data_IF_270490290791
#
_entry.id   IF_270490290791
#
_cell.length_a   1.000
_cell.length_b   1.000
_cell.length_c   1.000
_cell.angle_alpha   90.00
_cell.angle_beta   90.00
_cell.angle_gamma   90.00
#
_symmetry.space_group_name_H-M   'P 1'
#
loop_
_entity.id
_entity.type
_entity.pdbx_description
1 polymer ?
#
# COMPACT_ATOMS: atom_id res chain seq x y z
N UNK A 1 -9.51 -29.06 -8.78
CA UNK A 1 -10.27 -28.75 -7.45
C UNK A 1 -10.82 -27.01 -8.02
N UNK A 2 -11.91 -26.89 -7.48
CA UNK A 2 -12.82 -25.41 -8.08
C UNK A 2 -11.88 -23.86 -8.03
N UNK A 3 -10.85 -23.81 -6.84
CA UNK A 3 -10.32 -23.00 -6.28
C UNK A 3 -8.95 -22.94 -6.24
N UNK A 4 -8.14 -23.83 -7.42
CA UNK A 4 -6.85 -24.19 -7.74
C UNK A 4 -7.16 -22.86 -8.69
N UNK A 5 -8.03 -22.11 -9.06
CA UNK A 5 -8.35 -20.94 -10.19
C UNK A 5 -9.06 -19.91 -9.75
N UNK A 6 -8.56 -18.46 -9.74
CA UNK A 6 -9.40 -17.78 -9.54
C UNK A 6 -10.58 -17.26 -10.28
N UNK A 7 -11.45 -17.18 -9.89
CA UNK A 7 -12.94 -17.11 -10.00
C UNK A 7 -12.64 -15.46 -11.02
N UNK A 8 -12.09 -14.77 -10.86
CA UNK A 8 -11.95 -13.63 -11.93
C UNK A 8 -10.72 -13.35 -12.73
N UNK A 9 -10.56 -12.57 -13.60
CA UNK A 9 -9.14 -12.21 -14.71
C UNK A 9 -8.40 -11.93 -13.51
N UNK A 10 -8.30 -11.56 -12.82
CA UNK A 10 -7.24 -11.63 -11.88
C UNK A 10 -7.82 -11.82 -10.33
N UNK A 11 -6.48 -11.86 -9.21
CA UNK A 11 -7.03 -11.80 -7.93
C UNK A 11 -7.63 -10.68 -7.34
N UNK A 12 -9.12 -10.08 -6.97
CA UNK A 12 -9.57 -9.15 -6.50
C UNK A 12 -9.24 -8.99 -5.08
N UNK A 13 -8.82 -9.30 -4.39
CA UNK A 13 -8.45 -9.31 -3.41
C UNK A 13 -6.65 -8.07 -3.02
N UNK A 14 -6.05 -8.77 -4.08
CA UNK A 14 -4.76 -7.85 -4.64
C UNK A 14 -4.52 -7.00 -5.68
N UNK A 15 -5.62 -6.93 -6.73
CA UNK A 15 -6.06 -6.48 -7.83
C UNK A 15 -7.04 -5.44 -8.78
N UNK A 16 -7.01 -4.31 -9.11
CA UNK A 16 -8.00 -3.97 -10.06
C UNK A 16 -7.48 -4.02 -11.64
N UNK A 17 -8.91 -3.76 -12.20
CA UNK A 17 -8.94 -3.73 -13.74
C UNK A 17 -7.36 -2.67 -14.00
N UNK A 18 -7.07 -1.81 -13.03
CA UNK A 18 -6.00 -0.56 -13.02
C UNK A 18 -4.29 -1.02 -12.89
N UNK A 19 -4.39 -1.97 -11.95
CA UNK A 19 -3.05 -2.78 -11.75
C UNK A 19 -3.08 -3.33 -10.11
N UNK A 20 -2.40 -3.32 -9.63
CA UNK A 20 -2.36 -4.17 -7.61
C UNK A 20 -2.92 -3.07 -6.76
N UNK A 21 -4.03 -3.32 -6.00
CA UNK A 21 -4.80 -2.46 -5.30
C UNK A 21 -4.49 -1.53 -4.26
N UNK A 22 -4.57 -0.20 -4.63
CA UNK A 22 -4.02 0.71 -3.24
C UNK A 22 -4.74 0.36 -2.27
N UNK A 23 -4.23 0.21 -1.36
CA UNK A 23 -4.21 0.09 -0.20
C UNK A 23 -4.66 1.95 0.52
N UNK A 24 -5.58 1.85 1.88
CA UNK A 24 -5.96 3.29 2.54
C UNK A 24 -4.55 3.33 3.06
N UNK A 25 -3.84 3.32 2.85
CA UNK A 25 -2.36 3.93 3.49
C UNK A 25 -2.43 4.71 4.72
N UNK A 26 -3.22 5.69 4.69
CA UNK A 26 -3.24 6.99 5.73
C UNK A 26 -3.77 5.82 7.08
N UNK A 27 -4.59 5.29 6.59
CA UNK A 27 -5.33 3.93 7.56
C UNK A 27 -3.83 4.20 9.11
N UNK A 28 -2.95 3.20 9.03
CA UNK A 28 -2.06 3.22 9.60
C UNK A 28 -1.42 4.24 10.39
N UNK A 29 -1.98 5.68 10.15
CA UNK A 29 -1.47 6.76 11.23
C UNK A 29 -2.28 6.61 12.45
N UNK A 30 -2.66 6.58 12.48
CA UNK A 30 -3.72 5.88 13.84
C UNK A 30 -3.19 4.83 14.34
N UNK A 31 -2.74 3.98 14.11
CA UNK A 31 -1.89 3.38 14.82
C UNK A 31 0.30 3.86 15.37
N UNK A 32 0.13 5.00 15.34
CA UNK A 32 1.12 6.08 15.46
C UNK A 32 0.39 6.84 17.15
N UNK A 33 1.50 7.10 18.05
CA UNK A 33 1.24 8.42 19.15
C UNK A 33 1.20 9.52 18.53
N UNK A 34 0.73 10.32 18.52
CA UNK A 34 0.89 12.15 18.38
C UNK A 34 1.08 12.59 19.33
N UNK A 35 2.35 13.65 18.96
CA UNK A 35 3.28 14.30 19.62
C UNK A 35 2.81 15.64 20.11
N UNK A 36 2.73 16.57 21.14
CA UNK A 36 2.46 17.99 21.36
C UNK A 36 3.42 18.44 20.73
N UNK A 37 3.56 19.44 20.01
CA UNK A 37 4.25 20.21 19.26
C UNK A 37 5.65 20.77 20.31
N UNK A 38 4.79 21.60 21.54
CA UNK A 38 5.32 22.34 22.40
C UNK A 38 6.34 21.36 23.58
N UNK A 39 6.31 19.78 23.27
CA UNK A 39 6.90 19.17 24.29
C UNK A 39 8.68 18.96 23.24
N UNK A 40 8.87 19.39 22.48
CA UNK A 40 10.15 19.08 21.52
C UNK A 40 10.89 20.03 21.54
N UNK A 41 11.33 20.26 23.10
CA UNK A 41 12.05 22.04 23.48
C UNK A 41 13.51 21.03 22.85
N UNK A 42 13.69 21.26 21.75
CA UNK A 42 15.43 21.61 21.22
C UNK A 42 16.08 22.84 20.88
N UNK A 43 16.92 23.58 20.93
CA UNK A 43 17.67 24.43 20.24
C UNK A 43 17.91 24.60 18.90
N UNK A 44 18.82 23.20 18.46
CA UNK A 44 19.31 23.04 17.59
C UNK A 44 18.07 21.69 16.68
N UNK A 45 17.94 22.09 16.39
CA UNK A 45 16.64 21.00 15.44
C UNK A 45 17.07 20.83 13.67
N UNK A 46 17.20 19.73 13.38
CA UNK A 46 17.35 18.97 11.81
C UNK A 46 16.08 19.17 10.98
N UNK A 47 16.01 19.77 9.61
CA UNK A 47 14.33 19.50 8.92
C UNK A 47 14.88 18.35 7.45
N UNK A 48 14.82 17.31 7.71
CA UNK A 48 14.86 16.43 6.45
C UNK A 48 13.60 16.92 5.46
N UNK A 49 13.17 17.46 4.14
CA UNK A 49 12.01 17.31 3.55
C UNK A 49 12.09 16.85 2.45
N UNK A 50 11.38 15.83 1.99
CA UNK A 50 10.51 15.45 1.01
C UNK A 50 10.46 16.27 -0.13
N UNK A 51 11.42 16.46 -1.33
CA UNK A 51 11.41 17.03 -2.24
C UNK A 51 10.28 17.07 -3.51
N UNK A 52 9.83 15.44 -2.96
CA UNK A 52 8.94 15.46 -3.86
C UNK A 52 7.58 16.07 -3.64
N UNK A 53 6.93 15.95 -2.29
CA UNK A 53 6.26 16.50 -1.63
C UNK A 53 6.19 18.38 -1.43
N UNK A 54 7.22 18.85 -1.66
CA UNK A 54 8.16 20.31 -1.21
C UNK A 54 7.31 20.89 -2.99
N UNK A 55 7.66 20.04 -3.91
CA UNK A 55 7.06 20.40 -5.10
C UNK A 55 5.91 20.68 -5.50
N UNK A 56 5.41 20.00 -5.00
CA UNK A 56 3.80 20.30 -4.56
C UNK A 56 3.33 21.12 -3.57
N UNK A 57 3.85 21.37 -2.88
CA UNK A 57 3.40 22.07 -1.39
C UNK A 57 3.45 23.76 -1.56
N UNK A 58 4.33 23.97 -2.51
CA UNK A 58 4.61 25.46 -2.63
C UNK A 58 3.94 25.67 -4.58
N UNK A 59 2.85 26.88 -3.96
CA UNK A 59 1.87 26.95 -5.37
C UNK A 59 2.34 28.37 -6.21
N UNK A 60 2.50 28.00 -7.29
CA UNK A 60 2.72 28.69 -8.44
C UNK A 60 1.62 29.86 -8.64
N UNK A 61 1.69 31.07 -8.86
CA UNK A 61 0.90 31.99 -8.63
C UNK A 61 1.14 32.43 -10.49
N UNK A 62 -0.03 32.58 -11.31
CA UNK A 62 0.31 33.33 -12.60
C UNK A 62 1.01 33.90 -12.82
N UNK A 63 1.73 34.68 -14.27
CA UNK A 63 3.08 35.08 -14.41
C UNK A 63 4.33 35.54 -13.35
N UNK A 64 3.98 34.29 -12.51
CA UNK A 64 5.88 34.01 -11.77
C UNK A 64 6.76 33.43 -12.71
N UNK A 65 7.71 33.85 -13.40
CA UNK A 65 9.07 33.40 -13.77
C UNK A 65 9.77 32.19 -13.37
N UNK A 66 10.35 31.20 -13.51
CA UNK A 66 11.06 30.27 -13.02
C UNK A 66 12.00 30.96 -11.88
N UNK A 67 12.77 32.01 -12.34
CA UNK A 67 12.82 32.29 -10.74
C UNK A 67 12.52 32.74 -9.54
N UNK A 68 11.54 33.52 -9.94
CA UNK A 68 10.91 33.87 -8.93
C UNK A 68 10.00 32.58 -8.22
N UNK A 69 9.44 31.25 -8.90
CA UNK A 69 8.90 30.60 -8.32
C UNK A 69 10.04 29.58 -7.82
N UNK A 70 11.47 29.63 -7.61
CA UNK A 70 12.49 29.11 -7.15
C UNK A 70 12.74 29.74 -6.09
N UNK A 71 12.69 31.11 -5.80
CA UNK A 71 12.25 32.10 -4.87
C UNK A 71 11.33 31.59 -3.78
N UNK A 72 10.27 31.16 -4.08
CA UNK A 72 9.04 30.92 -3.58
C UNK A 72 9.20 29.67 -2.65
N UNK A 73 9.64 28.80 -3.59
CA UNK A 73 10.53 27.41 -2.90
C UNK A 73 11.36 27.46 -1.34
N UNK A 74 12.41 28.41 -1.63
CA UNK A 74 13.61 29.41 -1.00
C UNK A 74 12.55 30.29 0.38
N UNK A 75 11.55 30.75 0.29
CA UNK A 75 10.53 31.40 1.38
C UNK A 75 10.07 30.41 2.26
N UNK A 76 9.39 29.17 1.17
CA UNK A 76 8.71 28.54 1.94
C UNK A 76 9.55 27.43 3.06
N UNK A 77 10.88 27.34 2.32
CA UNK A 77 11.75 26.42 3.36
C UNK A 77 12.14 27.77 4.51
N UNK A 78 12.44 28.62 4.69
CA UNK A 78 12.63 29.82 5.43
C UNK A 78 11.39 29.92 6.37
N UNK A 79 10.42 29.95 5.80
CA UNK A 79 9.07 30.59 6.87
C UNK A 79 8.57 29.10 7.90
N UNK A 80 8.64 28.15 7.42
CA UNK A 80 8.51 27.32 7.75
C UNK A 80 8.88 26.23 8.36
N UNK A 81 10.75 26.23 7.77
CA UNK A 81 11.70 25.18 8.69
C UNK A 81 12.77 26.47 9.31
N UNK A 82 12.80 26.75 10.45
CA UNK A 82 13.82 26.86 10.93
C UNK A 82 15.26 26.63 10.35
N UNK A 83 16.63 27.52 10.03
CA UNK A 83 18.05 26.99 10.08
C UNK A 83 18.38 25.69 10.11
N UNK A 84 19.06 25.15 9.44
CA UNK A 84 19.46 23.40 9.16
C UNK A 84 18.65 22.83 8.56
N UNK A 85 18.41 22.73 7.38
CA UNK A 85 17.50 22.24 6.49
C UNK A 85 18.23 21.30 5.23
N UNK A 86 17.76 20.18 5.25
CA UNK A 86 18.07 18.90 3.90
C UNK A 86 16.82 18.91 3.14
N UNK A 87 16.95 19.33 1.49
CA UNK A 87 16.00 18.68 0.74
C UNK A 87 16.13 17.65 0.23
N UNK A 88 15.20 16.47 0.03
CA UNK A 88 16.01 15.52 -0.27
C UNK A 88 14.97 15.38 -1.60
N UNK A 89 15.36 14.70 -3.04
CA UNK A 89 14.51 14.82 -4.35
C UNK A 89 14.75 13.31 -4.78
N UNK A 90 13.68 12.97 -5.41
CA UNK A 90 13.68 11.65 -5.86
C UNK A 90 14.81 12.03 -7.47
N UNK A 91 15.28 10.53 -7.55
CA UNK A 91 16.21 10.54 -9.31
C UNK A 91 14.74 10.22 -10.53
N UNK A 92 15.57 10.64 -11.44
CA UNK A 92 15.31 10.62 -12.57
C UNK A 92 16.13 9.86 -13.90
N UNK A 93 16.84 8.50 -13.18
CA UNK A 93 17.48 8.38 -14.30
C UNK A 93 17.53 8.47 -16.03
N UNK A 94 18.56 8.56 -16.54
CA UNK A 94 17.79 8.77 -18.26
C UNK A 94 18.23 7.32 -18.88
N UNK A 95 18.74 6.57 -17.95
CA UNK A 95 19.01 5.51 -18.38
C UNK A 95 18.14 3.72 -17.66
N UNK A 96 17.26 4.07 -17.42
CA UNK A 96 16.41 3.37 -16.64
C UNK A 96 16.07 2.12 -17.77
N UNK A 97 16.92 0.84 -17.80
CA UNK A 97 16.40 0.15 -19.16
C UNK A 97 14.92 -0.72 -18.77
N UNK A 98 13.99 0.10 -18.43
CA UNK A 98 12.75 -1.03 -18.12
C UNK A 98 12.51 -1.66 -16.83
N UNK A 99 13.89 -1.60 -16.27
CA UNK A 99 14.26 -2.84 -14.59
C UNK A 99 14.00 -1.66 -13.84
N UNK A 100 13.25 -0.83 -13.74
CA UNK A 100 12.88 -0.52 -12.66
C UNK A 100 11.53 -0.69 -12.03
N UNK A 101 11.37 -1.19 -10.73
CA UNK A 101 10.36 -1.40 -10.33
C UNK A 101 8.94 -0.34 -9.73
N UNK A 102 9.64 1.09 -10.57
CA UNK A 102 8.90 2.04 -10.37
C UNK A 102 8.52 2.64 -11.82
N UNK A 103 9.03 1.62 -12.63
CA UNK A 103 8.51 2.27 -14.15
C UNK A 103 6.94 2.07 -14.47
N UNK A 104 6.35 0.76 -13.72
CA UNK A 104 5.15 0.98 -14.29
C UNK A 104 3.70 2.14 -13.35
N UNK A 105 4.32 2.32 -12.36
CA UNK A 105 4.15 3.70 -11.47
C UNK A 105 4.13 4.66 -12.16
N UNK A 106 5.23 4.72 -13.12
CA UNK A 106 5.77 6.34 -13.43
C UNK A 106 4.62 6.25 -14.45
N UNK A 107 4.39 5.53 -15.27
CA UNK A 107 3.62 5.31 -16.53
C UNK A 107 2.76 5.54 -16.50
N UNK A 108 1.93 5.01 -15.06
CA UNK A 108 0.33 5.09 -14.55
C UNK A 108 0.02 6.43 -14.21
N UNK A 109 1.13 7.71 -13.73
CA UNK A 109 1.39 8.74 -13.71
C UNK A 109 0.98 9.68 -14.94
N UNK A 110 2.29 9.25 -16.04
CA UNK A 110 2.46 10.05 -16.97
C UNK A 110 1.13 9.42 -17.86
N UNK A 111 0.69 8.99 -18.07
CA UNK A 111 -0.90 8.56 -18.90
C UNK A 111 -1.75 9.72 -18.50
N UNK A 112 -2.00 9.81 -16.94
CA UNK A 112 -2.84 10.63 -16.04
C UNK A 112 -2.79 12.27 -16.77
N UNK A 113 -1.68 12.68 -16.92
CA UNK A 113 -1.15 13.90 -17.20
C UNK A 113 -0.05 13.74 -17.86
N UNK A 114 -0.35 13.92 -19.52
CA UNK A 114 0.63 14.14 -20.60
C UNK A 114 1.13 15.72 -20.50
N UNK A 115 2.11 15.72 -21.04
CA UNK A 115 2.73 17.28 -20.84
C UNK A 115 4.32 17.21 -21.73
N UNK A 116 4.44 18.34 -22.54
CA UNK A 116 5.52 18.37 -23.38
C UNK A 116 6.62 18.70 -22.74
N UNK A 117 8.24 18.34 -23.21
CA UNK A 117 8.77 18.89 -22.76
C UNK A 117 9.07 20.21 -22.96
N UNK A 118 9.40 21.09 -21.92
CA UNK A 118 9.46 22.39 -21.91
C UNK A 118 10.97 23.02 -21.42
N UNK A 119 11.44 23.48 -22.07
CA UNK A 119 12.75 24.16 -22.09
C UNK A 119 12.91 25.51 -21.75
N UNK A 120 13.18 25.86 -20.46
CA UNK A 120 12.88 27.39 -19.92
C UNK A 120 14.41 27.63 -19.57
N UNK A 121 14.56 28.59 -18.54
CA UNK A 121 15.54 29.57 -18.13
C UNK A 121 14.67 30.77 -17.21
N UNK A 122 15.24 30.42 -15.77
CA UNK A 122 14.70 31.37 -14.18
C UNK A 122 13.73 32.94 -15.03
N UNK A 123 13.95 33.08 -16.34
CA UNK A 123 12.92 34.40 -16.75
C UNK A 123 11.48 33.74 -17.60
N UNK A 124 11.27 33.11 -17.93
CA UNK A 124 10.40 32.08 -18.59
C UNK A 124 9.37 32.00 -17.52
N UNK A 125 7.98 32.46 -17.74
CA UNK A 125 6.75 32.33 -17.04
C UNK A 125 6.77 30.70 -17.65
N UNK A 126 6.00 29.85 -16.64
CA UNK A 126 5.17 28.63 -17.34
C UNK A 126 4.12 29.01 -18.10
N UNK A 127 3.90 28.23 -19.00
CA UNK A 127 2.32 28.39 -19.90
C UNK A 127 1.59 27.70 -19.73
N UNK A 128 1.94 26.51 -18.81
CA UNK A 128 0.99 24.83 -18.52
C UNK A 128 0.66 25.44 -16.06
N UNK A 129 0.00 24.40 -15.95
CA UNK A 129 -0.19 24.65 -14.79
C UNK A 129 1.26 23.66 -14.01
N UNK A 130 1.16 24.06 -12.67
CA UNK A 130 2.18 23.14 -12.24
C UNK A 130 1.72 21.81 -12.15
N UNK A 131 0.86 21.49 -12.12
CA UNK A 131 0.54 19.59 -12.03
C UNK A 131 1.09 19.57 -13.74
N UNK A 132 0.64 19.89 -14.83
CA UNK A 132 0.93 19.41 -16.34
C UNK A 132 2.90 19.37 -16.13
N UNK A 133 3.07 20.68 -15.50
CA UNK A 133 4.89 20.53 -15.91
C UNK A 133 4.98 19.17 -14.91
N UNK A 134 4.67 19.49 -14.26
CA UNK A 134 5.75 18.33 -12.77
C UNK A 134 5.14 16.93 -12.96
N UNK A 135 4.50 16.74 -14.23
CA UNK A 135 3.48 15.47 -14.65
C UNK A 135 4.65 14.90 -15.48
N UNK A 136 5.92 15.66 -16.46
CA UNK A 136 6.64 15.59 -16.98
C UNK A 136 7.93 15.34 -16.28
N UNK A 137 8.47 14.41 -16.30
CA UNK A 137 9.89 13.43 -15.57
C UNK A 137 10.88 14.81 -16.60
N UNK A 138 11.32 14.96 -17.94
CA UNK A 138 12.07 15.64 -18.10
C UNK A 138 12.21 16.93 -17.42
N UNK A 139 10.42 17.69 -17.45
CA UNK A 139 10.31 18.91 -16.61
C UNK A 139 10.69 19.05 -15.53
N UNK A 140 10.73 18.22 -14.66
CA UNK A 140 10.79 18.14 -13.21
C UNK A 140 12.57 17.70 -12.65
N UNK A 141 13.16 17.03 -13.29
CA UNK A 141 14.70 16.97 -13.74
C UNK A 141 15.17 18.51 -13.86
N UNK A 142 15.12 19.26 -15.20
CA UNK A 142 15.46 20.80 -15.35
C UNK A 142 14.91 21.72 -13.91
N UNK A 143 13.52 21.14 -13.51
CA UNK A 143 13.57 22.50 -12.88
C UNK A 143 13.92 22.01 -11.46
N UNK A 144 13.81 20.72 -11.08
CA UNK A 144 14.55 20.13 -9.28
C UNK A 144 16.24 21.09 -9.92
N UNK A 145 17.02 20.45 -10.99
CA UNK A 145 18.28 20.80 -11.63
C UNK A 145 18.66 22.57 -11.04
N UNK A 146 17.19 23.52 -11.03
CA UNK A 146 17.85 24.66 -11.49
C UNK A 146 17.49 25.04 -9.88
N UNK A 147 16.42 24.19 -8.61
CA UNK A 147 15.96 24.44 -7.86
C UNK A 147 17.18 24.16 -6.93
N UNK A 148 18.00 22.76 -7.26
CA UNK A 148 18.86 23.09 -6.37
C UNK A 148 20.44 24.10 -6.52
N UNK A 149 20.84 24.49 -7.28
CA UNK A 149 21.27 25.66 -7.56
C UNK A 149 21.21 26.78 -7.03
N UNK A 150 19.73 27.18 -6.99
CA UNK A 150 19.38 27.98 -5.81
C UNK A 150 19.28 27.53 -4.20
N UNK A 151 18.59 26.67 -4.06
CA UNK A 151 19.10 26.16 -2.82
C UNK A 151 20.46 25.99 -1.99
N UNK A 152 22.12 25.86 -3.03
CA UNK A 152 23.10 25.77 -2.73
C UNK A 152 22.85 27.11 -2.90
N UNK A 153 22.96 28.26 -3.47
CA UNK A 153 23.39 29.67 -3.59
C UNK A 153 23.13 30.24 -1.84
N UNK A 154 22.16 29.67 -1.33
CA UNK A 154 21.50 30.21 -0.24
C UNK A 154 22.29 29.20 1.24
N UNK A 155 22.93 28.59 1.06
CA UNK A 155 23.82 27.25 2.06
C UNK A 155 22.87 26.24 2.53
N UNK A 156 21.92 25.78 1.63
CA UNK A 156 20.68 24.97 2.07
C UNK A 156 21.10 23.69 1.45
N UNK A 157 20.91 22.94 2.27
CA UNK A 157 21.40 21.15 2.12
C UNK A 157 20.57 20.73 0.92
N UNK A 158 20.96 20.13 -0.03
CA UNK A 158 20.29 18.80 -1.07
C UNK A 158 21.09 18.12 -1.50
N UNK A 159 19.91 16.67 -1.61
CA UNK A 159 20.05 15.57 -1.44
C UNK A 159 19.17 14.98 -2.75
N UNK A 160 20.21 14.41 -3.54
CA UNK A 160 19.17 13.38 -4.50
C UNK A 160 19.70 11.80 -5.06
N UNK A 161 18.05 11.00 -4.62
CA UNK A 161 18.44 9.38 -4.58
C UNK A 161 18.81 9.03 -6.26
N UNK A 162 18.95 8.02 -6.78
CA UNK A 162 19.05 7.68 -7.99
C UNK A 162 17.92 7.25 -8.61
N UNK A 163 16.68 6.70 -7.97
CA UNK A 163 15.59 6.71 -8.09
C UNK A 163 14.35 7.04 -7.14
N UNK A 164 14.19 6.82 -5.77
CA UNK A 164 13.10 6.60 -4.95
C UNK A 164 13.84 7.42 -3.35
N UNK A 165 13.45 8.19 -3.30
CA UNK A 165 14.36 9.57 -2.15
C UNK A 165 14.04 8.31 -0.93
N UNK A 166 12.87 7.63 -0.51
CA UNK A 166 12.44 7.06 0.58
C UNK A 166 13.33 7.14 1.73
N UNK A 167 14.41 5.96 1.33
CA UNK A 167 14.95 5.78 1.98
C UNK A 167 16.37 6.53 1.95
N UNK A 168 17.01 7.57 1.48
CA UNK A 168 18.17 8.30 1.20
C UNK A 168 17.18 9.47 2.05
N UNK A 169 15.95 10.25 2.13
CA UNK A 169 15.39 10.52 3.33
C UNK A 169 15.82 10.16 4.76
N UNK A 170 15.42 9.12 5.12
CA UNK A 170 15.44 8.38 6.52
C UNK A 170 16.76 8.22 6.15
N UNK A 171 17.73 7.91 5.60
CA UNK A 171 19.20 7.74 6.37
C UNK A 171 19.88 9.17 6.52
N UNK A 172 19.48 10.37 5.76
CA UNK A 172 19.88 11.51 5.75
C UNK A 172 19.45 12.01 7.10
N UNK A 173 18.79 11.61 7.62
CA UNK A 173 17.85 12.08 9.22
C UNK A 173 18.69 11.12 9.87
N UNK A 174 18.84 9.85 9.87
CA UNK A 174 19.68 9.34 10.75
C UNK A 174 21.13 9.78 10.79
N UNK A 175 21.73 9.98 9.45
CA UNK A 175 22.76 10.41 9.36
C UNK A 175 23.42 11.91 10.33
N UNK A 176 22.59 12.65 10.85
CA UNK A 176 22.87 14.01 11.45
C UNK A 176 21.92 13.85 13.14
N UNK A 177 22.13 12.69 13.52
CA UNK A 177 21.36 12.67 14.65
C UNK A 177 22.18 12.81 15.94
N UNK A 178 23.61 12.56 15.70
CA UNK A 178 24.40 13.21 16.84
C UNK A 178 24.40 14.54 17.30
N UNK A 179 24.22 15.39 15.93
CA UNK A 179 24.60 16.81 15.74
C UNK A 179 23.53 17.51 16.44
N UNK A 180 22.47 17.13 16.24
CA UNK A 180 21.49 17.40 16.78
C UNK A 180 20.04 17.48 18.03
N UNK A 181 19.51 18.07 18.76
CA UNK A 181 18.72 17.99 19.57
C UNK A 181 17.13 17.13 18.65
N UNK A 182 16.80 17.35 17.60
CA UNK A 182 15.56 16.83 17.37
C UNK A 182 15.56 17.12 15.89
N UNK A 183 15.00 16.01 15.38
CA UNK A 183 15.20 15.61 13.69
C UNK A 183 13.88 15.77 13.56
N UNK A 184 13.31 15.72 12.04
CA UNK A 184 11.73 16.01 11.69
C UNK A 184 12.52 15.59 10.47
N UNK A 185 11.75 14.74 9.56
CA UNK A 185 11.51 14.04 8.28
C UNK A 185 9.89 14.58 7.69
N UNK A 186 10.05 15.19 7.41
CA UNK A 186 8.71 16.21 7.15
C UNK A 186 8.61 15.66 5.17
N UNK A 187 6.78 15.02 5.26
CA UNK A 187 6.80 14.45 4.20
C UNK A 187 5.00 13.93 4.27
N UNK A 188 4.40 13.54 3.18
CA UNK A 188 2.95 13.24 2.91
C UNK A 188 2.90 11.49 3.41
N UNK A 189 3.45 10.61 3.07
CA UNK A 189 3.59 9.36 3.09
C UNK A 189 3.98 8.24 4.56
N UNK A 190 3.21 7.39 4.97
CA UNK A 190 3.24 6.97 5.68
C UNK A 190 4.32 5.82 5.54
N UNK A 191 5.40 5.34 4.68
CA UNK A 191 6.02 4.83 3.93
C UNK A 191 7.45 5.44 4.84
N UNK A 192 7.20 6.75 5.20
CA UNK A 192 8.24 6.90 6.18
C UNK A 192 8.47 6.92 7.75
N UNK A 193 7.20 6.65 8.25
CA UNK A 193 7.19 6.38 9.36
C UNK A 193 7.29 4.87 9.66
N UNK A 194 6.65 3.88 8.54
CA UNK A 194 7.45 2.53 8.17
C UNK A 194 9.08 2.32 8.21
N UNK A 195 9.43 3.06 7.11
CA UNK A 195 10.95 3.17 7.18
C UNK A 195 11.97 3.92 8.59
N UNK A 196 11.47 5.05 9.04
CA UNK A 196 12.64 5.38 10.58
C UNK A 196 11.90 3.99 11.47
N UNK A 197 11.09 3.78 11.66
CA UNK A 197 10.69 2.10 12.52
C UNK A 197 11.98 1.01 12.05
N UNK A 198 11.57 1.19 11.09
CA UNK A 198 12.54 -0.12 10.56
C UNK A 198 14.53 0.30 10.78
N UNK A 199 14.51 1.16 10.17
CA UNK A 199 16.12 1.57 10.05
C UNK A 199 16.71 2.32 11.45
N UNK A 200 15.91 3.06 11.67
CA UNK A 200 16.25 3.74 13.54
C UNK A 200 15.58 3.31 14.61
N UNK A 201 15.68 1.86 14.97
CA UNK A 201 15.03 1.30 15.57
C UNK A 201 15.67 1.60 17.57
N UNK A 202 16.33 2.65 17.47
CA UNK A 202 16.36 3.48 19.17
C UNK A 202 16.79 4.57 19.50
N UNK A 203 15.57 5.94 18.65
CA UNK A 203 16.17 6.78 18.45
C UNK A 203 15.06 8.19 19.25
N UNK A 204 15.32 8.55 20.05
CA UNK A 204 14.26 9.28 20.78
C UNK A 204 13.77 10.95 20.10
N UNK A 205 14.88 10.94 19.25
CA UNK A 205 15.17 12.66 18.97
C UNK A 205 14.66 12.49 17.17
N UNK A 206 14.09 11.55 16.63
CA UNK A 206 13.99 11.43 15.42
C UNK A 206 12.28 11.33 15.51
N UNK A 207 11.46 12.06 14.57
CA UNK A 207 10.48 12.69 14.45
C UNK A 207 9.65 12.43 13.00
N UNK A 208 8.38 11.80 12.64
CA UNK A 208 7.87 12.13 11.20
C UNK A 208 6.68 13.56 11.47
N UNK A 209 6.64 14.57 10.70
CA UNK A 209 6.07 15.42 10.45
C UNK A 209 5.11 15.72 9.28
N UNK A 210 3.58 15.38 9.53
CA UNK A 210 3.02 15.80 8.65
C UNK A 210 2.82 17.22 8.77
N UNK A 211 1.51 17.71 8.00
CA UNK A 211 1.34 19.11 7.60
C UNK A 211 0.40 19.53 9.17
N UNK A 212 0.72 20.33 9.75
CA UNK A 212 -0.06 20.66 11.12
C UNK A 212 0.01 19.65 12.27
N UNK A 213 0.59 18.06 12.27
CA UNK A 213 0.67 17.05 13.23
C UNK A 213 2.28 16.77 13.22
N UNK A 214 3.28 16.62 14.61
CA UNK A 214 4.16 16.21 15.15
C UNK A 214 3.80 14.83 15.59
N UNK A 215 4.07 13.42 14.62
CA UNK A 215 4.39 12.57 15.20
C UNK A 215 5.75 11.90 15.43
N UNK A 216 5.64 11.16 17.29
CA UNK A 216 6.94 11.25 17.36
C UNK A 216 7.14 9.87 17.41
N UNK A 217 8.43 9.34 16.62
CA UNK A 217 8.62 7.80 16.14
C UNK A 217 9.28 7.38 18.01
N UNK A 218 8.15 7.50 18.59
CA UNK A 218 8.84 6.48 19.60
C UNK A 218 8.58 5.01 19.07
N UNK A 219 9.06 4.23 19.82
CA UNK A 219 8.44 2.68 19.68
C UNK A 219 7.63 3.25 21.03
N UNK A 220 6.30 3.42 20.60
CA UNK A 220 5.41 3.32 20.91
C UNK A 220 4.25 2.63 20.33
N UNK A 221 4.12 1.54 20.82
CA UNK A 221 3.38 0.77 20.65
C UNK A 221 2.96 0.10 19.34
N UNK A 222 3.17 -0.62 18.63
CA UNK A 222 2.89 -1.96 17.62
C UNK A 222 1.13 -1.56 17.39
N UNK A 223 0.68 -1.19 16.43
CA UNK A 223 -0.02 -0.51 15.64
C UNK A 223 -1.61 -2.13 16.13
N UNK A 224 -2.16 -1.65 16.45
CA UNK A 224 -3.31 -2.14 17.11
C UNK A 224 -3.87 -3.26 16.13
N UNK A 225 -4.21 -3.30 14.86
CA UNK A 225 -4.59 -4.86 14.25
C UNK A 225 -3.89 -5.66 13.35
N UNK A 226 -3.06 -5.30 12.63
CA UNK A 226 -1.77 -6.08 12.29
C UNK A 226 -0.87 -6.55 13.37
N UNK A 227 -0.63 -5.80 14.65
CA UNK A 227 0.37 -6.16 15.54
C UNK A 227 -0.10 -7.33 16.24
N UNK A 228 -1.40 -7.11 16.89
CA UNK A 228 -2.54 -7.89 17.38
C UNK A 228 -2.42 -9.56 16.90
N UNK A 229 -2.33 -9.14 15.27
CA UNK A 229 -1.97 -10.89 14.65
C UNK A 229 -0.83 -11.25 15.25
N UNK A 230 0.15 -10.26 15.34
CA UNK A 230 1.68 -11.18 15.84
C UNK A 230 1.79 -10.78 17.24
N UNK A 231 1.32 -10.47 17.82
CA UNK A 231 1.33 -10.56 19.16
C UNK A 231 0.36 -11.86 19.73
N UNK A 232 -0.87 -12.01 19.23
CA UNK A 232 -1.79 -13.40 19.27
C UNK A 232 -1.14 -14.33 18.40
N UNK A 233 -0.14 -14.52 17.67
CA UNK A 233 0.46 -15.55 16.73
C UNK A 233 2.03 -15.60 17.06
N UNK A 234 3.03 -15.72 18.17
CA UNK A 234 4.42 -15.68 18.16
C UNK A 234 5.40 -16.37 16.95
N UNK A 235 4.16 -17.12 16.49
CA UNK A 235 5.42 -17.97 15.32
C UNK A 235 5.31 -17.03 14.08
N UNK A 236 4.60 -16.26 13.80
CA UNK A 236 4.79 -15.39 12.96
C UNK A 236 6.23 -14.65 12.83
N UNK A 237 6.07 -14.19 13.87
CA UNK A 237 7.83 -13.55 13.93
C UNK A 237 8.99 -14.23 13.31
N UNK A 238 8.92 -15.96 13.38
CA UNK A 238 9.79 -16.42 12.69
C UNK A 238 9.75 -17.03 11.59
N UNK A 239 8.49 -16.45 11.15
CA UNK A 239 7.54 -16.62 9.69
C UNK A 239 8.35 -15.04 8.75
N UNK A 240 8.52 -13.66 9.54
CA UNK A 240 9.00 -12.32 9.56
C UNK A 240 10.20 -12.34 9.14
N UNK A 241 11.12 -13.05 10.05
CA UNK A 241 12.65 -13.34 10.19
C UNK A 241 13.39 -13.68 8.65
N UNK A 242 12.04 -14.69 8.08
CA UNK A 242 12.72 -15.08 6.36
C UNK A 242 12.52 -14.01 5.52
N UNK A 243 11.90 -13.09 5.88
CA UNK A 243 11.64 -11.62 5.20
C UNK A 243 13.24 -10.55 4.97
N UNK A 244 13.86 -11.29 6.40
CA UNK A 244 15.15 -10.30 6.89
C UNK A 244 16.36 -11.34 6.21
N UNK A 245 16.31 -12.47 5.98
CA UNK A 245 17.25 -13.59 5.42
C UNK A 245 17.69 -13.11 4.34
N UNK A 246 19.03 -12.79 3.60
CA UNK A 246 19.46 -12.90 2.68
C UNK A 246 19.87 -14.23 1.86
N UNK A 247 19.74 -14.97 2.35
CA UNK A 247 20.09 -16.50 1.80
C UNK A 247 18.62 -17.32 1.88
N UNK A 248 17.59 -16.40 2.10
CA UNK A 248 15.98 -17.24 2.32
C UNK A 248 15.86 -17.03 0.40
N UNK A 249 15.22 -18.71 0.22
CA UNK A 249 15.27 -19.26 -0.71
C UNK A 249 13.45 -18.25 -1.40
N UNK A 250 13.33 -18.59 -2.92
CA UNK A 250 12.28 -18.54 -3.24
C UNK A 250 10.71 -19.16 -2.18
N UNK A 251 11.05 -20.32 -2.31
CA UNK A 251 10.05 -20.92 -2.02
C UNK A 251 10.14 -20.76 -0.04
N UNK A 252 10.97 -20.78 0.64
CA UNK A 252 11.07 -19.86 2.01
C UNK A 252 10.15 -18.99 2.02
N UNK A 253 10.84 -17.71 1.42
CA UNK A 253 9.82 -16.64 1.02
C UNK A 253 8.36 -17.07 1.16
N UNK A 254 8.28 -17.45 0.10
CA UNK A 254 6.34 -17.71 -0.63
C UNK A 254 5.84 -18.67 0.48
N UNK A 255 6.10 -19.50 1.42
CA UNK A 255 5.95 -20.34 2.33
C UNK A 255 5.68 -19.46 3.88
N UNK A 256 6.60 -18.33 3.98
CA UNK A 256 6.33 -17.87 4.95
C UNK A 256 5.29 -16.43 4.84
N UNK A 257 5.06 -15.82 3.60
CA UNK A 257 4.36 -14.93 2.91
C UNK A 257 2.30 -15.91 3.08
N UNK A 258 2.67 -17.39 2.86
CA UNK A 258 1.71 -18.05 2.60
C UNK A 258 0.93 -18.14 3.96
N UNK A 259 1.92 -18.35 4.72
CA UNK A 259 1.40 -18.39 6.28
C UNK A 259 1.25 -17.29 7.08
N UNK A 260 1.85 -16.28 6.59
CA UNK A 260 1.31 -15.26 6.99
C UNK A 260 -0.14 -14.60 6.86
N UNK A 261 -0.83 -14.30 5.41
CA UNK A 261 -1.91 -14.61 4.56
C UNK A 261 -2.86 -15.60 5.01
N UNK A 262 -2.40 -16.55 5.55
CA UNK A 262 -3.88 -17.52 6.37
C UNK A 262 -4.35 -17.11 7.53
N UNK A 263 -3.11 -16.72 8.20
CA UNK A 263 -3.67 -16.55 9.39
C UNK A 263 -4.04 -14.70 9.03
N UNK A 264 -3.67 -13.89 8.43
CA UNK A 264 -4.61 -12.61 8.27
C UNK A 264 -6.27 -13.00 7.80
N UNK A 265 -6.21 -13.74 7.35
CA UNK A 265 -7.61 -14.35 6.28
C UNK A 265 -8.52 -15.33 7.61
N UNK A 266 -8.02 -15.44 8.84
CA UNK A 266 -8.27 -15.80 9.88
C UNK A 266 -8.21 -17.07 10.23
N UNK A 267 -7.54 -17.87 9.17
CA UNK A 267 -7.45 -19.98 9.33
C UNK A 267 -6.21 -19.56 10.60
N UNK A 268 -6.24 -20.71 10.66
CA UNK A 268 -5.27 -21.92 11.74
C UNK A 268 -4.40 -22.37 10.69
N UNK A 269 -2.97 -22.88 10.55
CA UNK A 269 -2.29 -23.68 9.88
C UNK A 269 -2.00 -25.05 10.72
N UNK A 270 -2.32 -25.01 12.11
CA UNK A 270 -1.69 -25.97 12.86
C UNK A 270 -2.90 -27.23 13.16
N UNK A 271 -4.51 -26.73 12.60
CA UNK A 271 -5.46 -27.31 12.85
C UNK A 271 -6.06 -28.35 11.82
N UNK A 272 -5.42 -27.93 10.75
CA UNK A 272 -5.18 -28.90 9.59
C UNK A 272 -4.39 -28.38 8.30
N UNK A 273 -3.01 -29.39 8.09
CA UNK A 273 -2.67 -29.08 6.39
C UNK A 273 -3.75 -27.91 4.72
N UNK A 274 -4.56 -27.39 5.54
CA UNK A 274 -4.73 -26.36 4.27
C UNK A 274 -4.55 -25.09 4.20
N UNK A 275 -3.41 -25.56 2.48
CA UNK A 275 -3.00 -24.25 1.92
C UNK A 275 -4.08 -23.45 1.37
N UNK A 276 -3.40 -22.43 1.14
CA UNK A 276 -4.28 -20.38 1.12
C UNK A 276 -5.16 -21.17 0.21
N UNK A 277 -5.85 -22.22 -0.69
CA UNK A 277 -6.54 -22.38 -1.58
C UNK A 277 -7.55 -22.78 -0.98
N UNK A 278 -7.30 -23.90 0.10
CA UNK A 278 -8.26 -24.83 0.71
C UNK A 278 -9.10 -24.02 1.86
N UNK A 279 -8.68 -22.81 2.40
CA UNK A 279 -9.04 -21.64 3.13
C UNK A 279 -10.29 -20.94 2.30
N UNK A 280 -9.65 -20.19 1.04
CA UNK A 280 -10.50 -19.41 0.18
C UNK A 280 -11.34 -20.37 -0.06
N UNK A 281 -11.73 -21.72 -0.29
CA UNK A 281 -12.76 -22.52 -0.58
C UNK A 281 -14.01 -22.31 0.48
N UNK A 282 -13.07 -22.59 1.59
CA UNK A 282 -13.75 -22.54 2.95
C UNK A 282 -15.13 -21.42 3.44
N UNK A 283 -13.99 -20.06 3.19
CA UNK A 283 -14.26 -19.08 2.90
C UNK A 283 -15.26 -18.38 2.19
N UNK A 284 -15.50 -19.25 0.71
CA UNK A 284 -16.09 -19.07 -0.23
C UNK A 284 -17.51 -20.17 -0.03
N UNK A 285 -17.48 -20.83 0.75
CA UNK A 285 -18.44 -21.83 1.11
C UNK A 285 -19.46 -21.36 2.03
N UNK A 286 -18.84 -20.30 3.15
CA UNK A 286 -19.69 -19.88 4.31
C UNK A 286 -20.16 -19.04 3.24
N UNK A 287 -19.28 -17.93 2.62
CA UNK A 287 -19.84 -16.75 1.76
C UNK A 287 -20.90 -16.71 1.21
N UNK A 288 -21.13 -17.88 -0.08
CA UNK A 288 -21.99 -17.82 -0.77
C UNK A 288 -23.48 -18.87 0.13
N UNK A 289 -23.88 -18.78 1.30
CA UNK A 289 -24.73 -18.60 1.88
C UNK A 289 -25.59 -17.65 1.93
N UNK A 290 -24.67 -16.92 1.95
CA UNK A 290 -25.06 -15.35 2.18
C UNK A 290 -25.76 -14.79 1.17
N UNK A 291 -26.71 -13.66 1.10
CA UNK A 291 -27.38 -12.74 0.02
C UNK A 291 -26.53 -11.78 -0.71
N UNK A 292 -25.35 -11.56 -0.16
CA UNK A 292 -24.53 -11.14 -0.89
C UNK A 292 -23.05 -11.75 -0.96
N UNK A 293 -22.42 -12.13 -1.71
CA UNK A 293 -21.16 -12.50 -1.18
C UNK A 293 -20.11 -11.59 -2.11
N UNK A 294 -19.46 -10.64 -1.44
CA UNK A 294 -18.15 -10.41 -2.34
C UNK A 294 -17.23 -10.99 -2.79
N UNK A 295 -16.64 -11.43 -4.07
CA UNK A 295 -15.34 -12.22 -4.20
C UNK A 295 -14.57 -11.44 -3.53
N UNK A 296 -13.96 -9.99 -3.55
CA UNK A 296 -12.81 -9.26 -3.27
C UNK A 296 -12.70 -9.64 -2.05
N UNK A 297 -13.33 -10.21 -0.89
CA UNK A 297 -13.25 -10.89 0.31
C UNK A 297 -12.40 -12.09 0.47
N UNK A 298 -12.32 -12.18 -0.68
CA UNK A 298 -11.22 -13.90 -0.48
C UNK A 298 -9.82 -13.62 -0.78
N UNK A 299 -9.33 -14.53 0.00
CA UNK A 299 -7.90 -14.54 -0.17
C UNK A 299 -7.18 -14.59 -1.07
N UNK A 300 -6.54 -14.27 -1.42
CA UNK A 300 -5.74 -14.62 -3.01
C UNK A 300 -5.09 -16.06 -3.17
N UNK A 301 -5.07 -16.36 -4.05
CA UNK A 301 -4.53 -17.57 -4.93
C UNK A 301 -3.51 -18.00 -4.20
N UNK A 302 -2.99 -19.64 -3.58
CA UNK A 302 -1.55 -19.38 -3.48
C UNK A 302 -0.51 -19.01 -4.39
N UNK A 303 -0.73 -18.97 -5.85
CA UNK A 303 0.17 -18.31 -7.16
C UNK A 303 0.13 -16.81 -7.12
N UNK A 304 -0.81 -16.22 -6.43
CA UNK A 304 -0.61 -14.79 -6.46
C UNK A 304 -0.05 -14.14 -5.12
N UNK A 305 -0.38 -15.03 -3.90
CA UNK A 305 -0.09 -15.03 -2.66
C UNK A 305 1.33 -15.13 -2.58
N UNK A 306 2.08 -16.10 -3.81
CA UNK A 306 3.69 -16.55 -3.85
C UNK A 306 4.35 -14.80 -4.34
N UNK A 307 3.57 -14.42 -5.93
CA UNK A 307 4.48 -13.47 -5.99
C UNK A 307 3.59 -11.84 -5.54
N UNK A 308 3.21 -11.63 -4.21
CA UNK A 308 3.34 -10.99 -3.53
C UNK A 308 4.02 -10.80 -2.80
N UNK A 309 4.78 -12.46 -2.06
CA UNK A 309 5.36 -12.21 -0.66
C UNK A 309 6.90 -12.43 -1.67
N UNK A 310 7.10 -12.23 -2.49
CA UNK A 310 7.99 -12.45 -3.53
C UNK A 310 8.67 -10.90 -3.59
N UNK A 311 7.51 -9.82 -4.38
CA UNK A 311 7.88 -8.83 -3.95
C UNK A 311 7.83 -7.72 -3.12
N UNK A 312 7.07 -8.30 -1.54
CA UNK A 312 7.36 -7.71 -0.24
C UNK A 312 8.72 -7.90 -0.10
N UNK A 313 9.22 -9.25 -0.38
CA UNK A 313 10.83 -9.28 -0.16
C UNK A 313 11.61 -8.46 -0.91
N UNK A 314 11.02 -8.46 -2.19
CA UNK A 314 12.53 -7.31 -2.81
C UNK A 314 12.04 -5.77 -2.78
N UNK A 315 11.05 -5.73 -1.84
CA UNK A 315 10.96 -4.00 -1.11
C UNK A 315 11.79 -3.92 0.03
N UNK A 316 11.58 -5.11 1.04
CA UNK A 316 12.36 -4.84 1.91
C UNK A 316 13.87 -4.91 1.75
N UNK A 317 14.51 -5.57 0.94
CA UNK A 317 16.05 -5.95 0.50
C UNK A 317 16.00 -4.21 -0.02
N UNK A 318 15.47 -4.06 -0.99
CA UNK A 318 15.42 -2.54 -1.45
C UNK A 318 15.63 -1.32 -0.73
N UNK A 319 14.60 -1.34 0.64
CA UNK A 319 15.15 -0.79 1.68
C UNK A 319 16.03 -0.96 2.72
N UNK A 320 16.92 -1.93 2.51
CA UNK A 320 17.94 -2.02 3.38
C UNK A 320 19.12 -1.81 2.58
N UNK A 321 18.60 -1.16 1.24
CA UNK A 321 20.23 -0.95 0.96
C UNK A 321 20.57 -2.09 0.26
N UNK A 322 19.93 -2.92 -0.45
CA UNK A 322 20.79 -4.49 -1.15
C UNK A 322 19.89 -4.35 -2.60
N UNK A 323 20.59 -4.52 -3.64
CA UNK A 323 20.04 -4.35 -5.12
C UNK A 323 19.57 -6.00 -4.77
N UNK A 324 18.38 -6.50 -5.53
CA UNK A 324 18.38 -8.24 -5.62
C UNK A 324 17.31 -7.55 -7.38
N UNK A 325 17.65 -8.47 -7.69
CA UNK A 325 17.13 -8.86 -9.46
C UNK A 325 15.48 -8.70 -9.34
N UNK A 326 15.07 -7.64 -10.03
CA UNK A 326 13.53 -8.00 -9.85
C UNK A 326 12.91 -8.90 -10.90
N UNK A 327 13.40 -9.67 -11.18
CA UNK A 327 12.90 -10.94 -12.05
C UNK A 327 13.00 -12.06 -11.81
N UNK A 328 13.90 -12.07 -10.75
CA UNK A 328 14.23 -13.35 -9.71
C UNK A 328 12.50 -13.22 -8.52
N UNK A 329 12.67 -12.03 -8.29
CA UNK A 329 11.54 -11.91 -7.11
C UNK A 329 10.08 -11.30 -7.26
N UNK A 330 9.31 -11.71 -8.71
CA UNK A 330 8.06 -11.64 -8.43
C UNK A 330 7.98 -10.18 -9.61
N UNK A 331 8.99 -10.20 -10.65
CA UNK A 331 8.20 -8.87 -11.41
C UNK A 331 8.62 -9.76 -12.70
N UNK A 332 7.90 -9.59 -13.91
CA UNK A 332 7.60 -9.53 -15.37
C UNK A 332 8.35 -8.72 -16.32
N UNK A 333 9.40 -8.63 -17.28
CA UNK A 333 9.49 -7.78 -18.48
C UNK A 333 8.39 -7.31 -19.24
N UNK A 334 8.13 -6.08 -19.44
CA UNK A 334 7.04 -5.69 -20.21
C UNK A 334 7.61 -4.61 -21.45
N UNK A 335 7.08 -4.25 -22.55
CA UNK A 335 6.88 -2.99 -22.88
C UNK A 335 7.18 -1.90 -22.58
N UNK A 336 6.78 -1.63 -21.57
CA UNK A 336 6.96 -0.52 -20.62
C UNK A 336 7.59 -0.78 -19.02
N UNK A 337 8.51 -1.76 -18.93
CA UNK A 337 9.32 -1.97 -17.97
C UNK A 337 8.95 -3.42 -17.56
N UNK A 338 9.08 -3.29 -15.93
CA UNK A 338 8.82 -4.03 -15.03
C UNK A 338 7.63 -3.96 -14.98
N UNK A 339 6.51 -4.88 -14.60
CA UNK A 339 5.08 -5.39 -14.00
C UNK A 339 5.00 -6.10 -12.97
N UNK A 340 4.00 -6.52 -11.81
CA UNK A 340 4.12 -7.14 -11.23
C UNK A 340 2.93 -8.32 -11.79
N UNK A 341 3.44 -9.37 -12.22
CA UNK A 341 2.43 -10.40 -12.73
C UNK A 341 1.51 -10.75 -12.27
N UNK A 342 0.18 -10.94 -12.52
CA UNK A 342 -0.86 -10.60 -11.79
C UNK A 342 -1.25 -12.43 -11.08
N UNK A 343 -1.12 -13.55 -11.99
CA UNK A 343 -0.97 -14.69 -11.98
C UNK A 343 -0.32 -15.65 -12.75
N UNK A 344 0.32 -16.45 -12.79
CA UNK A 344 1.14 -17.67 -13.15
C UNK A 344 0.01 -18.36 -14.46
N UNK A 345 -1.13 -18.44 -13.40
CA UNK A 345 -1.97 -19.76 -14.14
C UNK A 345 -3.11 -18.97 -14.97
N UNK A 346 -3.81 -19.18 -16.15
CA UNK A 346 -4.36 -18.65 -16.62
C UNK A 346 -6.23 -18.38 -15.53
N UNK A 347 -7.10 -17.46 -15.50
CA UNK A 347 -8.25 -17.56 -14.94
C UNK A 347 -9.15 -18.52 -15.33
N UNK A 348 -9.88 -18.95 -14.06
CA UNK A 348 -10.50 -20.37 -14.55
C UNK A 348 -11.24 -20.04 -15.58
N UNK A 349 -11.07 -21.12 -16.97
CA UNK A 349 -11.78 -21.41 -18.40
C UNK A 349 -12.72 -21.00 -17.90
N UNK A 350 -13.55 -20.24 -19.25
CA UNK A 350 -15.08 -19.74 -18.88
C UNK A 350 -16.19 -20.77 -18.61
N UNK A 351 -15.49 -22.30 -18.33
CA UNK A 351 -16.07 -23.65 -18.27
C UNK A 351 -16.72 -23.33 -17.14
N UNK A 352 -15.73 -23.45 -16.12
CA UNK A 352 -15.78 -23.41 -14.65
C UNK A 352 -17.09 -21.78 -14.11
N UNK A 353 -16.72 -20.92 -14.57
CA UNK A 353 -17.29 -19.39 -14.40
C UNK A 353 -19.21 -19.54 -14.49
N UNK A 354 -19.41 -20.74 -14.89
CA UNK A 354 -20.70 -21.35 -14.39
C UNK A 354 -20.74 -22.30 -12.97
N UNK A 355 -20.36 -21.41 -12.16
CA UNK A 355 -20.71 -22.49 -11.07
C UNK A 355 -22.06 -23.03 -11.43
N UNK A 356 -22.08 -24.65 -11.28
CA UNK A 356 -23.07 -25.65 -11.09
C UNK A 356 -23.67 -25.96 -9.62
N UNK A 357 -24.22 -25.38 -9.26
CA UNK A 357 -24.96 -26.05 -8.08
C UNK A 357 -26.52 -26.28 -8.60
N UNK A 358 -26.76 -27.99 -8.15
CA UNK A 358 -27.88 -28.63 -8.27
C UNK A 358 -28.90 -28.75 -7.41
N UNK A 359 -30.26 -28.23 -7.61
CA UNK A 359 -31.35 -27.99 -6.75
C UNK A 359 -31.97 -28.97 -6.05
N UNK A 360 -31.21 -30.09 -6.83
CA UNK A 360 -32.00 -31.64 -6.04
C UNK A 360 -32.49 -31.96 -4.75
N UNK A 361 -33.41 -32.76 -4.44
CA UNK A 361 -33.90 -32.68 -2.94
C UNK A 361 -33.98 -33.93 -2.36
N UNK A 362 -33.49 -34.65 -3.24
CA UNK A 362 -33.38 -36.50 -2.86
C UNK A 362 -32.45 -36.49 -3.76
N UNK A 363 -31.67 -37.50 -3.81
CA UNK A 363 -30.49 -38.50 -4.29
C UNK A 363 -30.30 -37.60 -5.62
N UNK A 364 -29.00 -37.33 -6.08
CA UNK A 364 -27.93 -36.89 -6.71
C UNK A 364 -27.90 -38.21 -8.25
N UNK A 365 -29.08 -38.43 -8.72
CA UNK A 365 -28.84 -39.25 -9.84
C UNK A 365 -29.06 -38.78 -11.13
N UNK A 366 -28.93 -39.39 -12.20
CA UNK A 366 -29.12 -38.70 -13.75
C UNK A 366 -29.46 -37.56 -14.28
N UNK A 367 -30.87 -36.71 -12.79
CA UNK A 367 -30.97 -35.90 -13.24
C UNK A 367 -30.37 -34.14 -12.75
N UNK A 368 -29.43 -34.80 -11.71
CA UNK A 368 -28.05 -33.99 -11.35
C UNK A 368 -27.70 -32.84 -12.36
N UNK A 369 -27.87 -31.59 -12.08
CA UNK A 369 -26.81 -30.92 -12.82
C UNK A 369 -25.22 -30.82 -12.99
N UNK A 370 -25.14 -31.32 -11.68
CA UNK A 370 -23.39 -30.95 -11.37
C UNK A 370 -23.47 -32.57 -11.81
N UNK A 371 -23.62 -33.60 -11.48
CA UNK A 371 -23.68 -35.10 -12.18
C UNK A 371 -23.56 -34.95 -13.85
N UNK A 372 -24.35 -33.99 -14.13
CA UNK A 372 -24.28 -34.20 -15.95
C UNK A 372 -23.21 -33.19 -16.50
N UNK A 373 -22.69 -32.13 -15.24
CA UNK A 373 -21.57 -31.61 -15.66
C UNK A 373 -20.37 -32.44 -15.54
N UNK A 374 -20.51 -33.53 -15.05
CA UNK A 374 -19.38 -34.29 -14.31
C UNK A 374 -18.80 -34.07 -13.39
N UNK A 375 -19.06 -33.61 -12.35
CA UNK A 375 -19.42 -32.67 -11.43
C UNK A 375 -19.77 -33.56 -9.92
N UNK A 376 -18.82 -32.82 -8.69
CA UNK A 376 -19.55 -33.79 -7.45
C UNK A 376 -20.70 -32.83 -6.91
N UNK A 377 -20.86 -33.06 -6.25
CA UNK A 377 -22.25 -31.65 -5.26
C UNK A 377 -21.36 -31.28 -4.52
N UNK A 378 -21.29 -30.38 -3.94
CA UNK A 378 -20.15 -29.64 -3.36
C UNK A 378 -21.27 -28.97 -2.03
N UNK A 379 -20.56 -29.00 -1.04
CA UNK A 379 -21.94 -28.27 0.39
C UNK A 379 -23.16 -27.21 -0.11
N UNK A 380 -22.93 -26.68 -1.31
CA UNK A 380 -23.88 -25.23 -1.62
C UNK A 380 -24.70 -26.22 -2.46
N UNK A 381 -24.68 -27.42 -2.47
CA UNK A 381 -26.00 -27.84 -3.60
C UNK A 381 -26.79 -28.16 -2.51
N UNK A 382 -28.63 -27.83 -2.47
CA UNK A 382 -29.29 -28.06 -1.50
C UNK A 382 -29.64 -30.13 -1.71
N UNK A 383 -28.93 -30.79 -1.94
CA UNK A 383 -28.89 -32.03 -1.86
C UNK A 383 -27.53 -32.35 -0.90
N UNK A 384 -27.13 -31.93 -0.32
CA UNK A 384 -26.09 -31.61 -0.26
C UNK A 384 -26.56 -31.24 1.80
N UNK A 385 -27.34 -30.62 1.95
CA UNK A 385 -28.30 -30.41 3.22
C UNK A 385 -29.06 -31.70 3.72
N UNK A 386 -29.09 -32.84 3.31
CA UNK A 386 -29.89 -33.93 3.64
C UNK A 386 -29.71 -35.29 3.43
N UNK A 387 -29.43 -36.43 4.06
CA UNK A 387 -28.79 -37.13 4.39
C UNK A 387 -28.47 -37.99 3.24
N UNK A 388 -28.63 -37.86 2.07
CA UNK A 388 -28.70 -39.19 1.26
C UNK A 388 -27.94 -38.56 -0.72
N UNK A 389 -26.87 -37.36 -0.74
CA UNK A 389 -26.39 -37.26 -1.61
C UNK A 389 -25.38 -38.49 -2.00
N UNK A 390 -25.95 -39.32 -2.95
CA UNK A 390 -25.05 -39.97 -3.44
C UNK A 390 -23.63 -39.74 -4.45
N UNK A 391 -23.75 -38.32 -4.78
CA UNK A 391 -22.61 -37.79 -5.04
C UNK A 391 -21.73 -36.61 -4.47
N UNK A 392 -21.05 -37.16 -3.60
CA UNK A 392 -20.26 -36.76 -2.80
C UNK A 392 -19.03 -37.51 -3.13
N UNK A 393 -17.81 -36.79 -2.05
CA UNK A 393 -16.74 -37.47 -2.31
C UNK A 393 -16.59 -38.39 -1.01
N UNK A 394 -15.60 -38.75 -1.28
CA UNK A 394 -15.10 -39.70 0.52
C UNK A 394 -14.51 -38.84 1.34
N UNK A 395 -13.72 -37.46 1.27
CA UNK A 395 -13.22 -36.27 2.15
C UNK A 395 -14.44 -36.01 3.10
N UNK A 396 -15.40 -35.89 2.28
CA UNK A 396 -16.68 -35.16 3.56
C UNK A 396 -17.02 -36.20 4.48
N UNK A 397 -16.86 -37.53 4.36
CA UNK A 397 -17.08 -38.26 5.78
C UNK A 397 -16.54 -38.56 6.88
N UNK A 398 -15.71 -37.01 7.25
CA UNK A 398 -14.37 -37.43 8.28
C UNK A 398 -14.57 -35.72 9.10
N UNK A 399 -15.57 -35.11 9.26
CA UNK A 399 -16.67 -34.03 10.24
C UNK A 399 -17.87 -34.54 11.15
N UNK A 400 -17.43 -35.98 11.57
CA UNK A 400 -18.65 -36.59 11.85
C UNK A 400 -18.47 -36.76 13.44
N UNK A 401 -17.76 -36.08 14.60
CA UNK A 401 -17.57 -35.73 16.06
C UNK A 401 -16.20 -35.01 16.10
N UNK A 402 -17.16 -33.73 16.71
CA UNK A 402 -16.81 -32.53 17.24
C UNK A 402 -17.85 -32.56 18.82
N UNK A 403 -17.44 -33.42 20.06
CA UNK A 403 -18.57 -32.76 20.97
C UNK A 403 -18.73 -31.20 21.19
N UNK A 404 -19.50 -31.27 21.52
CA UNK A 404 -20.01 -29.55 21.79
C UNK A 404 -19.06 -29.04 22.83
N UNK A 405 -18.15 -28.59 22.40
CA UNK A 405 -17.37 -27.99 23.65
C UNK A 405 -17.76 -25.97 23.42
N UNK A 406 -18.12 -25.31 24.24
CA UNK A 406 -18.59 -23.74 24.46
C UNK A 406 -17.43 -23.00 23.18
N UNK A 407 -17.88 -22.86 21.89
CA UNK A 407 -16.95 -21.93 21.36
C UNK A 407 -17.94 -20.82 21.06
N UNK A 408 -17.64 -19.37 21.70
CA UNK A 408 -17.83 -18.25 21.56
C UNK A 408 -17.70 -17.81 20.48
N UNK A 409 -18.18 -17.37 19.52
CA UNK A 409 -18.05 -16.90 18.80
C UNK A 409 -16.97 -15.99 18.48
N UNK A 410 -15.73 -15.81 18.05
CA UNK A 410 -14.43 -15.29 18.27
C UNK A 410 -14.78 -13.99 17.54
N UNK A 411 -14.06 -12.64 18.30
CA UNK A 411 -15.06 -11.41 17.63
C UNK A 411 -14.78 -11.18 16.39
N UNK A 412 -13.33 -11.54 16.25
CA UNK A 412 -12.71 -11.16 14.73
C UNK A 412 -14.24 -11.24 13.46
N UNK A 413 -15.07 -11.97 13.66
CA UNK A 413 -16.05 -11.98 12.56
C UNK A 413 -16.99 -10.84 12.53
N UNK A 414 -17.13 -10.74 13.39
CA UNK A 414 -18.20 -9.44 13.82
C UNK A 414 -17.45 -8.17 13.24
N UNK A 415 -15.76 -8.06 13.14
CA UNK A 415 -15.71 -6.85 13.18
C UNK A 415 -15.18 -6.72 11.28
N UNK A 416 -15.10 -7.07 10.69
CA UNK A 416 -14.89 -7.84 9.04
C UNK A 416 -16.19 -6.78 8.70
N UNK A 417 -17.35 -7.03 9.15
CA UNK A 417 -18.45 -6.65 8.77
C UNK A 417 -18.66 -5.34 9.14
N UNK A 418 -18.34 -4.26 10.29
CA UNK A 418 -18.65 -3.12 10.86
C UNK A 418 -17.72 -1.96 9.67
N UNK A 419 -16.69 -2.27 9.72
CA UNK A 419 -15.35 -1.63 9.03
C UNK A 419 -15.52 -1.28 7.64
N UNK A 420 -16.18 -2.42 7.12
CA UNK A 420 -16.70 -1.93 5.84
C UNK A 420 -17.88 -1.19 5.50
N UNK A 421 -18.78 -0.95 6.65
CA UNK A 421 -19.89 -0.17 6.60
C UNK A 421 -19.18 1.88 6.94
N UNK A 422 -18.37 1.45 7.84
CA UNK A 422 -18.02 2.64 7.98
C UNK A 422 -16.66 3.50 6.92
N UNK A 423 -16.49 2.11 6.53
CA UNK A 423 -15.33 2.62 4.81
C UNK A 423 -16.54 3.19 4.00
N UNK A 424 -17.65 3.48 3.98
CA UNK A 424 -19.04 3.53 2.99
C UNK A 424 -19.43 4.89 3.63
N UNK A 425 -19.70 5.17 5.00
CA UNK A 425 -19.74 6.22 6.06
C UNK A 425 -18.75 7.52 5.57
N UNK A 426 -17.42 6.74 5.75
CA UNK A 426 -16.56 8.12 5.64
C UNK A 426 -16.25 8.48 4.28
N UNK A 427 -16.23 7.87 2.93
CA UNK A 427 -16.24 8.78 1.59
C UNK A 427 -17.76 9.73 1.42
N UNK A 428 -18.59 9.91 2.57
CA UNK A 428 -19.94 10.61 2.14
C UNK A 428 -19.45 11.82 2.98
N UNK A 429 -18.36 12.07 4.45
CA UNK A 429 -18.12 12.71 5.10
C UNK A 429 -16.62 13.26 4.32
N UNK A 430 -15.72 12.74 3.72
CA UNK A 430 -14.69 13.29 2.59
C UNK A 430 -15.06 14.29 1.39
N UNK A 431 -16.27 14.06 1.00
CA UNK A 431 -16.91 14.75 -0.03
C UNK A 431 -17.39 16.26 0.42
N UNK A 432 -18.13 16.24 1.88
CA UNK A 432 -18.64 17.16 2.97
C UNK A 432 -17.09 18.46 3.60
N UNK A 433 -15.79 17.42 3.59
CA UNK A 433 -14.83 18.28 4.36
C UNK A 433 -14.47 19.02 3.05
N UNK A 434 -14.54 18.50 1.95
CA UNK A 434 -13.45 19.10 0.47
C UNK A 434 -14.57 20.41 0.34
N UNK A 435 -15.98 20.49 0.89
CA UNK A 435 -17.08 21.83 0.41
C UNK A 435 -16.87 22.47 1.08
N UNK A 436 -16.34 22.09 2.66
CA UNK A 436 -15.83 23.22 3.77
C UNK A 436 -15.10 24.31 3.62
N UNK A 437 -13.71 23.63 3.09
CA UNK A 437 -12.52 23.90 2.70
C UNK A 437 -12.52 24.79 1.63
N UNK A 438 -13.77 25.15 0.61
CA UNK A 438 -13.95 26.06 -0.58
C UNK A 438 -14.47 27.15 0.80
N UNK A 439 -15.15 27.23 1.38
CA UNK A 439 -15.70 28.63 2.37
C UNK A 439 -15.45 29.34 2.85
N UNK A 440 -14.27 28.39 3.88
CA UNK A 440 -13.26 29.38 4.27
C UNK A 440 -12.19 30.12 3.65
N UNK A 441 -12.18 29.94 2.67
CA UNK A 441 -10.72 31.32 1.72
C UNK A 441 -11.85 32.50 1.08
N UNK A 442 -12.94 32.94 1.34
CA UNK A 442 -12.94 34.52 0.99
C UNK A 442 -12.96 35.37 1.54
N UNK A 443 -12.10 36.33 0.99
CA UNK A 443 -11.61 38.00 1.68
C UNK A 443 -13.30 37.89 1.99
N UNK A 444 -13.14 38.96 3.49
CA UNK A 444 -13.96 39.80 3.80
C UNK A 444 -14.12 40.69 3.32
N UNK A 445 -15.41 40.79 2.90
CA UNK A 445 -15.81 42.54 2.20
C UNK A 445 -15.21 43.56 3.17
N UNK A 446 -14.54 44.33 2.50
CA UNK A 446 -14.00 45.56 2.89
C UNK A 446 -14.92 46.49 3.06
N UNK A 447 -14.87 47.01 4.17
CA UNK A 447 -15.78 48.20 4.76
C UNK A 447 -15.15 49.48 3.83
N UNK A 448 -16.33 49.91 3.34
CA UNK A 448 -16.33 51.12 2.54
C UNK A 448 -16.37 51.61 3.99
N UNK A 449 -15.32 52.98 4.08
CA UNK A 449 -15.61 54.15 4.97
C UNK A 449 -15.94 54.99 4.31
N UNK A 450 -17.20 55.57 4.99
CA UNK A 450 -17.86 57.05 4.42
C UNK A 450 -17.45 57.72 4.49
N UNK A 451 -16.82 58.54 3.38
CA UNK A 451 -16.96 60.07 3.37
C UNK A 451 -17.51 60.36 2.12
#
# INVERSE_FOLDING_TARGET
MFFTFELSPFTLSLFNEEGMRNGTKSSLFSAFTPTKIDAVQGKNNFVVVDGGHLLHKVVWHRNMNFGNIVKSYLTYLQTYYVSNVAVVFDGYPSNVNGKSTKSAERIRRANLHSSHEIIFNEAICPEISQEQFLANERNKVRFIDLLKKFLQKENVTDRQAVEDADVLIVETAVSVKSQYDNIFVVGEDIDFLVLLTGLAPMKENLHFRKLGVILQVHYSAMGKQNFALLEKNRHLEEKIKVFFNSEATIDQVANAGETFLIHLYGGNPRTSACDLNHLRYTLFTQSATKARSTLARLPPTVDAARFHALRSYLQIWKWLGHEKNPLEWGCVPTRFGLSPPKMERDADPESLLKIIFCNCKKGCKNACDCRKAGLICSSLCTCSLGEACENVSDINLLEGSIEDEDDTPSPINNFIYEDIEDLNLQLDEEDKEKQTELEDFRPSPSKRQKL
#
